data_IF_174912632961
#
_entry.id   IF_174912632961
#
_cell.length_a   1.000
_cell.length_b   1.000
_cell.length_c   1.000
_cell.angle_alpha   90.00
_cell.angle_beta   90.00
_cell.angle_gamma   90.00
#
_symmetry.space_group_name_H-M   'P 1'
#
loop_
_entity.id
_entity.type
_entity.pdbx_description
1 polymer ?
#
# COMPACT_ATOMS: atom_id res chain seq x y z
N UNK A 1 11.04 -17.72 -17.37
CA UNK A 1 10.12 -17.47 -16.63
C UNK A 1 8.63 -17.55 -16.99
N UNK A 2 8.08 -18.94 -16.43
CA UNK A 2 6.79 -18.93 -16.43
C UNK A 2 6.01 -17.90 -16.33
N UNK A 3 4.99 -17.70 -17.07
CA UNK A 3 4.11 -16.66 -17.03
C UNK A 3 3.15 -16.79 -16.10
N UNK A 4 2.84 -16.02 -15.13
CA UNK A 4 1.73 -16.39 -14.28
C UNK A 4 0.73 -16.12 -14.32
N UNK A 5 -0.64 -16.73 -14.56
CA UNK A 5 -1.67 -16.26 -14.59
C UNK A 5 -2.39 -14.96 -13.94
N UNK A 6 -3.29 -14.34 -14.59
CA UNK A 6 -4.03 -13.32 -13.68
C UNK A 6 -4.64 -13.92 -12.16
N UNK A 7 -5.54 -14.70 -12.29
CA UNK A 7 -5.94 -15.34 -10.90
C UNK A 7 -4.89 -15.98 -9.96
N UNK A 8 -3.51 -16.11 -10.74
CA UNK A 8 -3.14 -17.11 -9.86
C UNK A 8 -2.13 -16.35 -9.06
N UNK A 9 -1.91 -15.19 -9.54
CA UNK A 9 -1.08 -13.85 -9.37
C UNK A 9 -2.21 -13.42 -7.93
N UNK A 10 -3.59 -13.30 -8.36
CA UNK A 10 -4.46 -12.67 -7.38
C UNK A 10 -4.09 -13.82 -5.59
N UNK A 11 -4.59 -14.68 -6.25
CA UNK A 11 -4.77 -15.52 -5.05
C UNK A 11 -3.81 -16.18 -4.41
N UNK A 12 -2.51 -15.84 -4.82
CA UNK A 12 -1.29 -15.95 -4.59
C UNK A 12 -0.17 -14.79 -3.77
N UNK A 13 -0.30 -13.56 -4.37
CA UNK A 13 0.35 -12.18 -3.79
C UNK A 13 0.05 -12.46 -2.43
N UNK A 14 0.72 -12.99 -1.22
CA UNK A 14 0.74 -12.71 -0.08
C UNK A 14 1.99 -11.71 0.44
N UNK A 15 1.65 -10.89 1.43
CA UNK A 15 2.56 -9.92 1.98
C UNK A 15 3.80 -11.34 2.28
N UNK A 16 5.00 -10.62 1.55
CA UNK A 16 6.30 -11.55 1.94
C UNK A 16 7.09 -10.40 2.11
N UNK A 17 7.39 -10.72 3.55
CA UNK A 17 8.05 -9.51 3.92
C UNK A 17 9.69 -9.83 4.22
N UNK A 18 10.06 -11.20 4.05
CA UNK A 18 11.43 -11.43 4.13
C UNK A 18 12.12 -11.26 3.17
N UNK A 19 12.67 -10.31 2.51
CA UNK A 19 13.55 -10.66 0.95
C UNK A 19 15.14 -10.97 1.22
N UNK A 20 15.30 -11.00 0.24
CA UNK A 20 16.98 -11.22 0.01
C UNK A 20 17.38 -9.87 -0.16
N UNK A 21 18.62 -9.85 0.14
CA UNK A 21 19.55 -8.21 -0.37
C UNK A 21 19.99 -8.04 -1.80
N UNK A 22 19.91 -9.29 -2.67
CA UNK A 22 20.01 -9.17 -3.80
C UNK A 22 19.62 -8.30 -4.61
N UNK A 23 20.27 -7.69 -5.57
CA UNK A 23 19.87 -6.39 -6.49
C UNK A 23 18.69 -6.71 -7.24
N UNK A 24 17.84 -5.56 -7.45
CA UNK A 24 16.73 -6.17 -8.38
C UNK A 24 16.86 -5.14 -9.52
N UNK A 25 17.42 -5.80 -10.72
CA UNK A 25 17.74 -5.05 -11.92
C UNK A 25 16.72 -3.85 -12.14
N UNK A 26 17.48 -2.94 -12.90
CA UNK A 26 16.37 -1.26 -13.37
C UNK A 26 15.42 -1.57 -13.94
N UNK A 27 15.44 -2.54 -14.84
CA UNK A 27 14.51 -3.12 -16.27
C UNK A 27 13.15 -4.00 -15.54
N UNK A 28 13.49 -5.03 -14.36
CA UNK A 28 12.55 -5.32 -13.58
C UNK A 28 11.38 -4.38 -12.69
N UNK A 29 12.47 -3.34 -12.59
CA UNK A 29 11.44 -2.43 -11.48
C UNK A 29 10.88 -1.17 -12.25
N UNK A 30 11.49 -1.19 -13.32
CA UNK A 30 10.43 -0.49 -14.99
C UNK A 30 9.44 -1.15 -15.23
N UNK A 31 9.17 -2.75 -14.99
CA UNK A 31 8.37 -3.70 -15.12
C UNK A 31 6.92 -3.12 -14.25
N UNK A 32 7.48 -3.06 -13.47
CA UNK A 32 6.71 -3.14 -11.85
C UNK A 32 5.86 -2.08 -11.89
N UNK A 33 6.81 -0.82 -12.24
CA UNK A 33 6.34 0.48 -12.30
C UNK A 33 5.04 1.11 -13.58
N UNK A 34 5.55 0.27 -14.55
CA UNK A 34 4.59 0.33 -15.94
C UNK A 34 3.21 -0.33 -15.35
N UNK A 35 3.44 -1.16 -14.85
CA UNK A 35 1.88 -2.19 -14.07
C UNK A 35 0.83 -1.24 -13.61
N UNK A 36 2.04 -0.53 -12.56
CA UNK A 36 1.65 0.50 -11.78
C UNK A 36 0.58 1.73 -12.26
N UNK A 37 1.17 2.51 -13.51
CA UNK A 37 0.81 3.34 -13.99
C UNK A 37 -0.62 2.58 -15.16
N UNK A 38 -1.00 1.66 -15.28
CA UNK A 38 -1.83 0.82 -16.01
C UNK A 38 -3.56 1.29 -14.88
N UNK A 39 -3.34 1.36 -13.81
CA UNK A 39 -4.24 1.67 -12.85
C UNK A 39 -5.36 2.97 -13.55
N UNK A 40 -6.56 2.65 -13.35
CA UNK A 40 -7.33 3.67 -13.26
C UNK A 40 -7.02 4.92 -13.04
N UNK A 41 -7.45 5.93 -12.77
CA UNK A 41 -7.42 7.14 -11.85
C UNK A 41 -8.47 8.21 -12.56
N UNK A 42 -9.44 8.97 -11.44
CA UNK A 42 -10.53 9.74 -11.05
C UNK A 42 -10.24 10.57 -12.48
N UNK A 43 -11.04 10.82 -13.12
CA UNK A 43 -10.99 11.88 -14.60
C UNK A 43 -9.70 11.76 -15.38
N UNK A 44 -8.81 10.49 -14.84
CA UNK A 44 -7.79 10.26 -15.63
C UNK A 44 -6.61 11.35 -15.24
N UNK A 45 -6.82 11.63 -14.07
CA UNK A 45 -5.80 12.85 -13.85
C UNK A 45 -4.37 12.40 -13.84
N UNK A 46 -3.93 11.27 -13.01
CA UNK A 46 -2.71 10.45 -13.41
C UNK A 46 -1.84 11.04 -12.18
N UNK A 47 -2.44 11.62 -10.92
CA UNK A 47 -1.66 12.14 -10.53
C UNK A 47 -0.23 11.97 -9.12
N UNK A 48 -0.44 10.67 -9.53
CA UNK A 48 0.56 9.65 -9.20
C UNK A 48 1.95 10.29 -9.26
N UNK A 49 2.97 9.31 -8.42
CA UNK A 49 4.50 9.78 -8.55
C UNK A 49 5.00 8.31 -7.68
N UNK A 50 6.13 8.02 -8.29
CA UNK A 50 6.58 6.34 -7.32
C UNK A 50 8.31 6.68 -7.39
N UNK A 51 8.49 6.76 -5.94
CA UNK A 51 9.77 6.65 -5.72
C UNK A 51 10.56 5.30 -5.34
N UNK A 52 11.34 5.04 -6.40
CA UNK A 52 12.38 3.45 -6.10
C UNK A 52 13.05 4.25 -5.41
N UNK A 53 13.40 3.94 -4.06
CA UNK A 53 14.71 4.23 -3.36
C UNK A 53 15.47 2.78 -3.15
N UNK A 54 17.03 3.37 -4.06
CA UNK A 54 17.72 2.07 -3.72
C UNK A 54 19.17 2.54 -2.72
N UNK A 55 19.27 4.06 -2.65
CA UNK A 55 20.46 4.26 -2.22
C UNK A 55 20.52 3.60 -0.60
N UNK A 56 21.74 3.07 0.02
CA UNK A 56 21.31 2.28 1.27
C UNK A 56 21.40 3.69 2.67
N UNK A 57 21.22 4.52 2.41
CA UNK A 57 21.61 5.91 3.43
C UNK A 57 19.85 6.26 3.91
N UNK A 58 19.67 6.11 2.50
CA UNK A 58 18.24 6.67 2.16
C UNK A 58 17.40 5.44 2.73
N UNK A 59 17.58 4.18 2.46
CA UNK A 59 16.53 3.30 2.51
C UNK A 59 16.98 2.72 4.22
N UNK A 60 17.92 3.05 5.05
CA UNK A 60 18.54 3.05 6.51
C UNK A 60 17.69 4.12 7.21
N UNK A 61 17.40 5.78 6.65
CA UNK A 61 16.72 6.73 7.11
C UNK A 61 14.68 6.53 7.27
N UNK A 62 14.48 5.76 5.98
CA UNK A 62 13.75 5.43 5.75
C UNK A 62 12.54 4.69 6.76
N UNK A 63 13.81 3.53 7.16
CA UNK A 63 13.53 2.58 8.03
C UNK A 63 13.29 3.18 9.32
N UNK A 64 14.37 3.49 9.70
CA UNK A 64 14.31 4.09 11.18
C UNK A 64 12.83 4.75 11.19
N UNK A 65 12.44 5.82 10.68
CA UNK A 65 11.10 6.42 10.70
C UNK A 65 10.00 5.96 10.37
N UNK A 66 9.70 4.18 9.54
CA UNK A 66 8.81 3.04 9.72
C UNK A 66 9.61 2.09 11.15
N UNK A 67 10.30 2.47 11.42
CA UNK A 67 10.69 1.59 13.12
C UNK A 67 9.62 2.40 14.18
N UNK A 68 10.32 3.57 14.17
CA UNK A 68 9.25 4.81 15.01
C UNK A 68 7.61 4.70 15.01
N UNK A 69 7.41 4.38 14.06
CA UNK A 69 5.96 4.34 13.77
C UNK A 69 5.14 3.07 14.40
N UNK A 70 6.14 2.25 13.73
CA UNK A 70 5.60 0.55 14.00
C UNK A 70 5.50 0.56 15.37
N UNK A 71 6.39 1.51 16.34
CA UNK A 71 6.14 1.05 17.57
C UNK A 71 5.12 1.57 18.33
N UNK A 72 4.84 2.33 17.90
CA UNK A 72 3.60 3.41 18.61
C UNK A 72 2.20 2.57 18.42
N UNK A 73 2.16 2.04 16.71
CA UNK A 73 1.30 0.71 16.15
C UNK A 73 1.30 -0.43 16.68
N UNK A 74 2.24 -0.80 17.50
CA UNK A 74 2.29 -2.27 17.77
C UNK A 74 1.78 -2.25 19.65
N UNK A 75 1.66 -0.64 20.11
CA UNK A 75 0.69 -0.94 21.48
C UNK A 75 -0.58 -0.53 20.93
N UNK A 76 -0.78 -0.04 19.77
CA UNK A 76 -2.53 -0.08 19.42
C UNK A 76 -3.16 -1.94 18.81
N UNK A 77 -1.93 -2.51 18.13
CA UNK A 77 -2.09 -3.56 18.13
C UNK A 77 -2.26 -4.77 18.77
N UNK A 78 -1.09 -4.51 20.70
CA UNK A 78 -1.43 -5.20 21.71
C UNK A 78 -2.67 -4.69 22.18
N UNK A 79 -3.54 -3.80 21.84
CA UNK A 79 -4.88 -3.38 22.62
C UNK A 79 -6.20 -4.01 21.77
N UNK A 80 -5.96 -4.62 20.91
CA UNK A 80 -6.74 -4.66 19.86
C UNK A 80 -7.01 -6.35 20.00
N UNK A 81 -8.32 -7.10 20.31
CA UNK A 81 -8.96 -8.32 19.87
C UNK A 81 -8.44 -8.75 18.66
N UNK A 82 -7.85 -10.38 18.59
CA UNK A 82 -7.67 -11.00 17.66
C UNK A 82 -8.95 -10.67 16.79
N UNK A 83 -9.05 -10.70 15.14
CA UNK A 83 -9.90 -11.05 14.32
C UNK A 83 -10.63 -12.22 14.63
N UNK A 84 -12.17 -12.14 14.50
CA UNK A 84 -12.71 -13.71 15.24
C UNK A 84 -12.47 -14.55 14.11
N UNK A 85 -12.27 -14.23 12.35
CA UNK A 85 -11.49 -15.38 11.65
C UNK A 85 -10.44 -15.57 11.37
N UNK A 86 -9.39 -15.69 12.23
CA UNK A 86 -8.44 -15.76 12.70
C UNK A 86 -8.23 -16.95 14.06
N UNK A 87 -7.20 -17.74 13.41
CA UNK A 87 -6.63 -18.47 14.63
C UNK A 87 -6.02 -17.92 15.67
N UNK A 88 -6.02 -18.16 16.89
CA UNK A 88 -4.43 -17.62 17.76
C UNK A 88 -3.02 -17.76 16.74
N UNK A 89 -2.79 -19.26 16.28
CA UNK A 89 -1.92 -19.49 15.46
C UNK A 89 -1.76 -18.46 14.19
N UNK A 90 -3.03 -18.22 13.51
CA UNK A 90 -2.67 -17.62 12.45
C UNK A 90 -2.19 -15.70 12.60
N UNK A 91 -2.66 -15.53 13.96
CA UNK A 91 -2.73 -14.21 14.49
C UNK A 91 -1.35 -14.02 14.99
N UNK A 92 -1.04 -14.90 15.50
CA UNK A 92 0.99 -14.90 16.26
C UNK A 92 1.64 -14.50 15.09
N UNK A 93 1.38 -15.30 13.97
CA UNK A 93 2.24 -15.27 12.59
C UNK A 93 2.01 -14.14 12.00
N UNK A 94 1.00 -13.42 12.26
CA UNK A 94 0.94 -12.17 11.51
C UNK A 94 1.79 -11.21 12.33
N UNK A 95 1.52 -11.19 13.85
CA UNK A 95 2.35 -10.02 14.14
C UNK A 95 3.40 -10.23 14.39
N UNK A 96 4.31 -10.96 14.41
CA UNK A 96 5.87 -11.62 13.92
C UNK A 96 6.27 -11.55 12.96
N UNK A 97 5.16 -11.29 11.86
CA UNK A 97 5.73 -11.15 10.28
C UNK A 97 5.83 -9.66 10.54
N UNK A 98 4.61 -9.14 11.23
CA UNK A 98 4.98 -7.02 11.23
C UNK A 98 6.24 -6.83 12.15
N UNK A 99 6.33 -7.16 13.35
CA UNK A 99 7.56 -7.05 14.05
C UNK A 99 8.85 -7.42 13.16
N UNK A 100 8.92 -8.63 12.97
CA UNK A 100 10.12 -8.45 11.60
C UNK A 100 10.21 -7.74 10.75
N UNK A 101 9.39 -7.12 10.14
CA UNK A 101 9.20 -6.16 8.84
C UNK A 101 10.48 -4.63 9.38
N UNK A 102 9.44 -4.15 10.69
CA UNK A 102 9.52 -3.39 11.64
C UNK A 102 11.32 -3.04 12.03
N UNK A 103 12.03 -3.92 11.96
CA UNK A 103 13.24 -4.12 12.27
C UNK A 103 14.14 -3.92 10.80
N UNK A 104 13.77 -4.74 9.81
CA UNK A 104 14.18 -4.96 8.65
C UNK A 104 13.49 -4.60 7.41
N UNK A 105 13.03 -2.64 7.80
CA UNK A 105 12.78 -2.47 6.53
C UNK A 105 13.10 -2.00 5.13
N UNK A 106 14.48 -2.00 6.29
CA UNK A 106 15.70 -0.53 5.55
C UNK A 106 16.84 -2.10 4.23
N UNK A 107 16.70 -3.65 5.17
CA UNK A 107 17.15 -4.39 4.22
C UNK A 107 17.02 -4.60 2.73
N UNK A 108 15.42 -4.75 2.36
CA UNK A 108 15.23 -4.43 1.27
C UNK A 108 15.71 -3.97 0.48
N UNK A 109 16.63 -4.56 -1.14
CA UNK A 109 17.07 -3.87 -2.06
C UNK A 109 16.36 -2.53 -2.43
N UNK A 110 15.21 -2.90 -2.13
CA UNK A 110 14.50 -1.19 -3.24
C UNK A 110 13.29 -1.22 -2.01
N UNK A 111 13.14 -0.20 -1.94
CA UNK A 111 12.08 0.71 -1.00
C UNK A 111 11.23 1.80 -1.69
N UNK A 112 9.90 1.36 -2.53
CA UNK A 112 9.03 1.81 -2.89
C UNK A 112 8.13 2.49 -2.51
N UNK A 113 7.94 4.27 -3.13
CA UNK A 113 7.02 4.74 -2.07
C UNK A 113 6.16 5.75 -3.16
N UNK A 114 5.08 4.98 -3.14
CA UNK A 114 4.20 5.71 -4.14
C UNK A 114 3.54 6.67 -3.37
N UNK A 115 3.52 8.09 -4.06
CA UNK A 115 3.23 9.18 -3.68
C UNK A 115 1.83 9.31 -4.69
N UNK A 116 0.65 10.71 -3.98
CA UNK A 116 -0.30 11.60 -4.70
C UNK A 116 0.01 13.18 -4.39
N UNK A 117 -0.08 13.40 -5.92
CA UNK A 117 -0.11 15.37 -5.79
C UNK A 117 -1.74 15.49 -5.31
N UNK A 118 -1.39 16.19 -4.39
CA UNK A 118 -3.07 16.41 -3.75
C UNK A 118 -3.74 17.74 -5.02
N UNK A 119 -4.93 17.19 -5.29
CA UNK A 119 -5.87 18.20 -6.00
C UNK A 119 -6.89 19.45 -4.84
N UNK A 120 -6.31 20.16 -4.84
CA UNK A 120 -7.12 21.23 -3.61
C UNK A 120 -8.64 21.35 -4.57
N UNK A 121 -9.72 21.92 -3.74
CA UNK A 121 -10.77 22.17 -4.14
C UNK A 121 -11.11 23.75 -4.50
N UNK A 122 -11.43 24.30 -5.55
CA UNK A 122 -11.50 25.80 -5.70
C UNK A 122 -11.84 26.30 -4.57
N UNK A 123 -11.41 27.86 -3.84
CA UNK A 123 -11.95 28.57 -2.90
C UNK A 123 -13.52 28.59 -2.90
N UNK A 124 -14.14 28.60 -2.51
CA UNK A 124 -15.91 28.37 -1.62
C UNK A 124 -15.97 29.66 -2.64
N UNK A 125 -15.57 30.51 -2.86
CA UNK A 125 -15.85 31.85 -3.32
C UNK A 125 -16.11 31.99 -5.30
N UNK A 126 -14.99 30.59 -5.74
CA UNK A 126 -15.38 30.58 -7.06
C UNK A 126 -15.84 29.59 -7.50
N UNK A 127 -16.81 28.70 -6.51
CA UNK A 127 -17.81 27.73 -6.98
C UNK A 127 -19.14 28.37 -7.11
N UNK A 128 -19.97 27.91 -8.14
CA UNK A 128 -21.34 28.02 -7.85
C UNK A 128 -21.99 27.77 -6.59
N UNK A 129 -22.92 28.68 -6.62
CA UNK A 129 -23.84 28.82 -5.41
C UNK A 129 -23.98 27.78 -4.44
N UNK A 130 -24.59 26.42 -5.39
CA UNK A 130 -25.45 25.22 -4.98
C UNK A 130 -23.93 24.35 -4.79
N UNK A 131 -22.88 24.30 -4.88
CA UNK A 131 -21.38 24.21 -4.68
C UNK A 131 -21.05 24.25 -3.42
N UNK A 132 -21.48 25.29 -3.44
CA UNK A 132 -20.54 26.48 -2.33
C UNK A 132 -21.34 26.60 -0.99
N UNK A 133 -22.76 26.20 -1.09
CA UNK A 133 -23.48 25.64 0.29
C UNK A 133 -23.32 24.33 0.75
N UNK A 134 -22.80 23.68 -0.15
CA UNK A 134 -22.24 22.37 0.25
C UNK A 134 -20.83 22.11 0.51
N UNK A 135 -19.93 23.54 0.60
CA UNK A 135 -18.48 23.15 0.50
C UNK A 135 -17.56 22.02 1.35
N UNK A 136 -18.26 21.70 2.95
CA UNK A 136 -17.86 21.39 4.00
C UNK A 136 -17.72 19.94 3.22
N UNK A 137 -18.95 19.33 2.76
CA UNK A 137 -19.46 18.15 2.30
C UNK A 137 -18.53 17.80 1.30
N UNK A 138 -18.13 18.31 0.56
CA UNK A 138 -17.30 18.30 -0.64
C UNK A 138 -15.75 17.77 -0.23
N UNK A 139 -15.54 18.99 0.54
CA UNK A 139 -14.24 18.52 1.96
C UNK A 139 -14.33 17.63 1.99
N UNK A 140 -14.97 17.25 2.64
CA UNK A 140 -15.12 15.82 3.32
C UNK A 140 -14.89 14.50 2.47
N UNK A 141 -15.88 15.09 1.48
CA UNK A 141 -15.86 13.51 0.36
C UNK A 141 -14.40 13.53 -0.32
N UNK A 142 -13.89 14.52 -0.74
CA UNK A 142 -11.96 14.46 -1.17
C UNK A 142 -11.18 14.16 -0.02
N UNK A 143 -11.42 14.12 0.81
CA UNK A 143 -10.69 13.57 2.14
C UNK A 143 -11.02 11.61 2.20
N UNK A 144 -12.04 11.36 1.98
CA UNK A 144 -12.56 10.08 1.94
C UNK A 144 -11.92 9.25 0.61
N UNK A 145 -12.18 10.05 -0.11
CA UNK A 145 -11.63 9.75 -1.64
C UNK A 145 -10.16 9.76 -2.07
N UNK A 146 -9.42 10.28 -1.08
CA UNK A 146 -7.62 10.64 -1.68
C UNK A 146 -7.16 9.51 -1.91
N UNK A 147 -7.37 8.51 -1.47
CA UNK A 147 -6.64 7.38 -1.90
C UNK A 147 -6.91 6.29 -3.21
N UNK A 148 -8.04 6.58 -3.52
CA UNK A 148 -8.85 5.98 -4.66
C UNK A 148 -8.10 5.46 -5.75
N UNK A 149 -7.51 6.62 -6.54
CA UNK A 149 -6.48 6.66 -7.71
C UNK A 149 -5.21 5.76 -7.48
N UNK A 150 -4.69 5.79 -6.66
CA UNK A 150 -3.20 5.43 -5.86
C UNK A 150 -3.23 4.19 -5.67
N UNK A 151 -4.35 3.60 -4.76
CA UNK A 151 -4.07 1.92 -4.08
C UNK A 151 -4.14 1.28 -5.21
N UNK A 152 -4.96 1.51 -6.37
CA UNK A 152 -5.42 0.32 -7.52
C UNK A 152 -3.52 0.62 -7.87
N UNK A 153 -3.43 1.95 -8.04
CA UNK A 153 -1.68 1.72 -8.76
C UNK A 153 -0.94 0.73 -7.97
N UNK A 154 -1.65 0.64 -6.93
CA UNK A 154 -0.39 0.30 -5.16
C UNK A 154 -0.72 -1.59 -5.72
N UNK A 155 -2.21 -1.95 -6.12
CA UNK A 155 -2.47 -3.04 -6.21
C UNK A 155 -1.78 -3.98 -7.80
N UNK A 156 -1.81 -2.92 -8.49
CA UNK A 156 -0.66 -3.48 -9.76
C UNK A 156 0.54 -3.81 -9.36
N UNK A 157 1.00 -2.99 -8.82
CA UNK A 157 2.44 -3.29 -8.53
C UNK A 157 2.84 -4.32 -7.66
N UNK A 158 1.77 -5.10 -6.57
CA UNK A 158 1.92 -5.69 -6.01
C UNK A 158 1.53 -7.52 -6.68
N UNK A 159 0.79 -6.99 -7.79
CA UNK A 159 0.66 -8.58 -8.88
C UNK A 159 1.61 -8.47 -9.48
N UNK A 160 2.51 -7.16 -10.26
CA UNK A 160 3.33 -7.35 -11.32
C UNK A 160 4.67 -7.65 -10.72
N UNK A 161 4.66 -7.28 -9.47
CA UNK A 161 5.74 -7.59 -8.01
C UNK A 161 5.54 -9.52 -8.17
N UNK A 162 4.58 -10.28 -7.85
CA UNK A 162 4.19 -11.59 -7.66
C UNK A 162 4.40 -11.73 -8.94
N UNK A 163 3.81 -11.43 -10.13
CA UNK A 163 4.30 -12.57 -11.71
C UNK A 163 5.53 -12.33 -12.19
N UNK A 164 6.54 -11.09 -11.41
CA UNK A 164 8.08 -10.99 -11.69
C UNK A 164 8.96 -11.78 -10.80
N UNK A 165 8.65 -12.66 -9.89
CA UNK A 165 8.92 -13.31 -8.80
C UNK A 165 9.18 -12.99 -7.84
N UNK A 166 9.07 -11.40 -7.45
CA UNK A 166 9.31 -10.70 -6.11
C UNK A 166 8.20 -10.65 -5.13
N UNK A 167 9.04 -10.67 -4.47
CA UNK A 167 8.25 -10.11 -3.14
C UNK A 167 7.88 -8.93 -2.51
N UNK A 168 6.87 -8.65 -1.68
CA UNK A 168 6.70 -7.01 -1.61
C UNK A 168 5.52 -7.02 -0.47
N UNK A 169 5.20 -6.11 -0.10
CA UNK A 169 4.04 -5.77 1.13
C UNK A 169 3.55 -4.28 1.32
N UNK A 170 2.35 -4.03 1.37
CA UNK A 170 1.75 -2.92 1.16
C UNK A 170 2.02 -2.26 3.16
N UNK A 171 2.55 -1.44 3.19
CA UNK A 171 2.80 -0.68 4.76
C UNK A 171 2.55 0.57 4.85
N UNK A 172 1.98 1.47 5.38
CA UNK A 172 1.30 2.87 5.81
C UNK A 172 1.99 3.35 6.89
N UNK A 173 2.43 2.76 8.09
CA UNK A 173 2.84 3.35 9.43
C UNK A 173 3.56 4.40 9.24
N UNK A 174 4.69 4.67 8.19
CA UNK A 174 5.42 5.96 8.00
C UNK A 174 5.02 7.42 8.22
N UNK A 175 3.52 7.52 7.79
CA UNK A 175 2.19 8.46 7.37
C UNK A 175 2.56 8.92 8.98
N UNK A 176 2.55 8.23 9.60
CA UNK A 176 2.29 8.90 11.39
C UNK A 176 3.54 10.15 11.32
N UNK A 177 4.37 9.84 10.71
CA UNK A 177 5.69 10.84 10.53
C UNK A 177 5.99 11.33 9.10
N UNK A 178 5.04 11.65 8.77
CA UNK A 178 5.10 11.73 6.97
C UNK A 178 5.86 13.21 6.62
N UNK A 179 6.24 14.04 7.44
CA UNK A 179 6.87 15.34 7.37
C UNK A 179 9.15 14.59 7.33
N UNK A 180 8.64 13.71 8.48
CA UNK A 180 10.13 13.30 8.33
C UNK A 180 10.51 12.40 7.17
N UNK A 181 9.75 11.47 6.23
CA UNK A 181 9.59 10.85 5.17
C UNK A 181 9.93 11.78 3.78
N UNK A 182 9.46 13.08 4.09
CA UNK A 182 8.97 14.01 3.07
C UNK A 182 10.63 14.74 3.09
N UNK A 183 11.02 14.97 4.26
CA UNK A 183 12.49 15.46 4.29
C UNK A 183 13.62 14.79 3.71
N UNK A 184 13.42 13.65 3.56
CA UNK A 184 14.38 12.53 3.63
C UNK A 184 14.24 11.98 1.70
N UNK A 185 13.16 12.24 1.12
CA UNK A 185 12.80 12.29 0.00
C UNK A 185 12.63 13.75 -0.96
N UNK A 186 12.81 14.73 -0.19
CA UNK A 186 12.99 15.91 -0.70
C UNK A 186 11.44 16.11 -1.38
N UNK A 187 10.41 15.65 -0.95
CA UNK A 187 8.66 15.69 -1.68
C UNK A 187 8.73 17.34 -1.36
N UNK A 188 7.76 17.71 -2.47
CA UNK A 188 7.04 19.23 -1.90
C UNK A 188 5.95 18.93 -1.43
N UNK A 189 5.20 20.25 -0.59
CA UNK A 189 4.59 20.24 -0.06
C UNK A 189 3.05 19.95 -0.10
N UNK A 190 2.70 19.73 -1.71
CA UNK A 190 1.75 18.93 -2.17
C UNK A 190 1.52 17.57 -2.64
N UNK A 191 2.61 16.70 -2.29
CA UNK A 191 2.75 15.59 -2.59
C UNK A 191 3.05 14.55 -1.12
N UNK A 192 1.78 13.96 -1.66
CA UNK A 192 1.93 12.83 0.55
C UNK A 192 1.92 11.46 -0.30
N UNK A 193 2.78 11.07 0.70
CA UNK A 193 2.97 9.04 0.57
C UNK A 193 1.96 8.63 1.13
N UNK A 194 1.62 7.24 0.61
CA UNK A 194 0.54 6.31 0.84
C UNK A 194 1.14 4.89 0.72
N UNK A 195 2.53 4.45 0.49
CA UNK A 195 2.59 3.27 1.07
C UNK A 195 4.39 3.51 1.22
N UNK A 196 4.30 2.65 1.89
CA UNK A 196 6.14 2.23 1.77
C UNK A 196 6.44 0.68 1.67
N UNK A 197 7.10 0.54 0.85
CA UNK A 197 6.89 -0.95 0.06
C UNK A 197 7.99 -1.27 -0.06
N UNK A 198 8.59 -2.03 0.56
CA UNK A 198 9.55 -3.03 0.26
C UNK A 198 9.58 -3.83 -1.02
N UNK A 199 10.59 -3.99 -2.24
CA UNK A 199 10.32 -4.81 -3.00
C UNK A 199 11.69 -5.49 -3.24
N UNK A 200 11.86 -6.95 -3.20
CA UNK A 200 12.87 -8.12 -3.81
C UNK A 200 12.80 -9.33 -4.06
N UNK A 201 13.63 -10.33 -3.75
CA UNK A 201 13.52 -11.54 -4.13
C UNK A 201 13.17 -12.30 -2.94
N UNK A 202 11.61 -13.36 -2.55
CA UNK A 202 11.46 -13.53 -1.55
C UNK A 202 12.41 -14.78 -0.78
N UNK A 203 12.46 -14.70 0.46
CA UNK A 203 13.11 -15.84 1.12
C UNK A 203 11.70 -16.97 1.25
N UNK A 204 10.79 -16.55 1.23
CA UNK A 204 9.22 -17.33 1.46
C UNK A 204 8.98 -17.52 0.05
N UNK A 205 7.60 -18.28 0.17
CA UNK A 205 7.32 -19.04 -0.76
C UNK A 205 5.78 -18.08 -1.11
N UNK A 206 5.45 -18.23 -2.12
CA UNK A 206 3.70 -17.63 -2.56
C UNK A 206 3.12 -18.48 -1.86
N UNK A 207 1.74 -18.55 -1.85
CA UNK A 207 0.72 -19.40 -1.58
C UNK A 207 -0.45 -19.09 -1.55
N UNK A 208 -1.74 -19.91 -1.19
CA UNK A 208 -3.06 -19.14 -0.98
C UNK A 208 -3.52 -18.12 0.45
N UNK A 209 -4.09 -17.33 0.03
CA UNK A 209 -4.19 -16.53 0.81
C UNK A 209 -5.05 -16.92 1.27
N UNK A 210 -5.33 -16.66 3.17
CA UNK A 210 -6.55 -16.69 3.79
C UNK A 210 -7.43 -15.53 3.89
N UNK A 211 -8.69 -16.11 3.07
CA UNK A 211 -9.94 -14.59 3.33
C UNK A 211 -11.31 -15.34 3.73
N UNK A 212 -12.09 -14.28 4.05
CA UNK A 212 -13.28 -14.91 4.33
C UNK A 212 -14.07 -15.00 3.17
N UNK A 213 -14.72 -16.62 3.13
CA UNK A 213 -15.65 -16.76 2.11
C UNK A 213 -16.75 -15.63 1.40
N UNK A 214 -16.58 -15.20 0.52
CA UNK A 214 -17.15 -14.29 -0.76
C UNK A 214 -18.95 -14.15 -0.10
N UNK A 215 -20.07 -15.76 0.46
CA UNK A 215 -20.84 -15.81 0.83
C UNK A 215 -20.86 -14.99 2.03
N UNK A 216 -20.19 -14.90 2.81
CA UNK A 216 -20.08 -13.73 4.56
C UNK A 216 -19.47 -12.23 4.37
N UNK A 217 -19.65 -12.03 3.22
CA UNK A 217 -19.01 -10.60 2.93
C UNK A 217 -19.38 -10.10 1.20
N UNK A 218 -20.47 -10.61 0.81
CA UNK A 218 -21.25 -10.37 -0.60
C UNK A 218 -22.30 -9.93 -0.51
N UNK A 219 -23.25 -9.54 -0.52
CA UNK A 219 -24.65 -9.26 -0.61
C UNK A 219 -25.60 -8.69 -2.02
N UNK A 220 -26.60 -9.50 -1.88
CA UNK A 220 -27.32 -8.86 -3.29
C UNK A 220 -28.38 -7.66 -2.90
N UNK A 221 -28.27 -6.53 -3.77
CA UNK A 221 -29.19 -5.27 -3.39
C UNK A 221 -29.27 -4.45 -2.47
N UNK A 222 -29.06 -5.36 -1.15
CA UNK A 222 -28.94 -4.50 -0.04
C UNK A 222 -28.42 -5.19 1.24
N UNK A 223 -28.36 -4.69 2.30
CA UNK A 223 -26.98 -4.91 3.11
C UNK A 223 -27.93 -5.84 3.97
N UNK A 224 -27.34 -7.29 4.13
CA UNK A 224 -27.72 -8.29 4.95
C UNK A 224 -28.38 -9.40 3.90
N UNK A 225 -29.01 -8.55 2.41
CA UNK A 225 -29.29 -10.08 1.64
C UNK A 225 -28.12 -10.30 1.39
N UNK A 226 -28.24 -12.06 1.62
CA UNK A 226 -26.64 -12.83 1.05
C UNK A 226 -26.69 -13.08 -0.29
N UNK A 227 -25.85 -12.67 -1.22
CA UNK A 227 -25.56 -13.32 -2.18
C UNK A 227 -25.51 -14.94 -2.69
N UNK A 228 -26.51 -14.86 -3.67
CA UNK A 228 -26.82 -16.39 -3.98
C UNK A 228 -26.39 -16.97 -5.21
N UNK A 229 -25.25 -16.87 -5.55
CA UNK A 229 -24.14 -17.43 -6.93
C UNK A 229 -23.45 -19.10 -6.95
#
# INVERSE_FOLDING_TARGET
MTEVGLFEAMYSARALRRLKPDPVPDEVITKVLQAGVQAPSGGNAQNWFFIAVRDQVQRQRLGAVYRKASDEVAEIYAARARPDHMTDQQYRRLMAGGAYLWEHMADAPVLLVPCLRKRDMPPREALPASVAQRYDVHLAHQERIRGSSIYPAIQNIVLACRGLGLGTVITTNHILYEDEVRQILGLPEDVYTFALMPIGYPLGKYGPLSRRPVAEVAFADRWGQPWVG
#
